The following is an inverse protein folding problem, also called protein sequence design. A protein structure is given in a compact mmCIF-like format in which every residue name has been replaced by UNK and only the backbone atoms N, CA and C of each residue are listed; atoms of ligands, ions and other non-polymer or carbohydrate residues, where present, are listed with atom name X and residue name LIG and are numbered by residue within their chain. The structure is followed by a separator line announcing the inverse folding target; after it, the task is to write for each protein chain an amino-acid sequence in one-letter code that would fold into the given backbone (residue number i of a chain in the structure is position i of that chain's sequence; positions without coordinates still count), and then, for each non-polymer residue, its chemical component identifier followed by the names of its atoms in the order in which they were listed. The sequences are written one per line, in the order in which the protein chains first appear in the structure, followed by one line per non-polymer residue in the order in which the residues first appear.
data_IF_454496368352
#
_entry.id   IF_454496368352
#
_cell.length_a   1.000
_cell.length_b   1.000
_cell.length_c   1.000
_cell.angle_alpha   90.00
_cell.angle_beta   90.00
_cell.angle_gamma   90.00
#
_symmetry.space_group_name_H-M   'P 1'
#
loop_
_entity.id
_entity.type
_entity.pdbx_description
1 polymer ?
#
# COMPACT_ATOMS: atom_id res chain seq x y z
N UNK A 1 11.97 3.79 -11.96
CA UNK A 1 10.64 4.09 -11.64
C UNK A 1 11.03 5.66 -11.07
N UNK A 2 10.65 6.61 -11.18
CA UNK A 2 10.44 7.92 -10.95
C UNK A 2 9.47 8.31 -8.83
N UNK A 3 10.09 9.02 -8.40
CA UNK A 3 9.69 8.78 -7.32
C UNK A 3 9.83 10.76 -6.54
N UNK A 4 8.80 11.31 -6.22
CA UNK A 4 8.82 12.48 -5.82
C UNK A 4 7.96 12.31 -4.22
N UNK A 5 9.71 12.23 -3.09
CA UNK A 5 9.58 12.36 -1.71
C UNK A 5 9.22 13.39 -0.74
N UNK A 6 8.55 13.14 -0.30
CA UNK A 6 8.94 14.79 1.00
C UNK A 6 8.86 14.01 2.30
N UNK A 7 10.44 14.21 2.97
CA UNK A 7 10.51 14.01 4.39
C UNK A 7 11.47 15.65 5.04
N UNK A 8 11.07 16.07 5.95
CA UNK A 8 11.42 17.46 6.82
C UNK A 8 13.03 16.50 6.99
N UNK A 9 14.26 17.55 7.28
CA UNK A 9 15.26 16.77 7.69
C UNK A 9 15.11 15.99 9.19
N UNK A 10 14.49 16.29 9.54
CA UNK A 10 14.25 15.69 11.49
C UNK A 10 13.79 14.39 11.39
N UNK A 11 12.77 14.10 10.20
CA UNK A 11 11.90 12.96 9.62
C UNK A 11 13.05 12.21 8.67
N UNK A 12 13.47 12.79 8.14
CA UNK A 12 14.75 12.16 7.22
C UNK A 12 15.97 11.31 8.08
N UNK A 13 16.23 12.36 9.52
CA UNK A 13 17.10 11.72 10.11
C UNK A 13 16.25 10.48 11.34
N UNK A 14 15.10 10.63 11.38
CA UNK A 14 14.45 9.92 12.23
C UNK A 14 14.42 8.71 11.68
N UNK A 15 14.30 8.49 10.06
CA UNK A 15 14.21 7.43 9.39
C UNK A 15 12.94 6.86 8.83
N UNK A 16 11.74 8.52 8.96
CA UNK A 16 10.38 7.98 7.81
C UNK A 16 10.57 7.27 7.15
N UNK A 17 11.66 7.80 6.01
CA UNK A 17 11.91 7.20 4.51
C UNK A 17 11.93 5.82 4.07
N UNK A 18 12.19 5.02 5.49
CA UNK A 18 12.62 3.93 4.98
C UNK A 18 11.08 3.21 4.88
N UNK A 19 10.18 3.71 5.04
CA UNK A 19 8.88 3.02 5.00
C UNK A 19 8.08 3.10 3.43
N UNK A 20 8.42 4.29 3.03
CA UNK A 20 7.63 4.14 2.01
C UNK A 20 8.74 3.38 0.89
N UNK A 21 9.86 3.78 1.14
CA UNK A 21 11.12 2.52 0.21
C UNK A 21 10.51 1.04 0.27
N UNK A 22 10.19 0.60 1.40
CA UNK A 22 10.14 -0.62 1.88
C UNK A 22 8.46 -0.96 1.01
N UNK A 23 7.87 -0.15 0.79
CA UNK A 23 6.53 -0.51 0.47
C UNK A 23 6.21 -0.36 -1.24
N UNK A 24 7.38 0.81 -1.99
CA UNK A 24 8.03 0.73 -3.38
C UNK A 24 8.58 -0.79 -3.89
N UNK A 25 9.43 -0.76 -2.74
CA UNK A 25 9.77 -1.96 -3.00
C UNK A 25 9.05 -3.56 -3.56
N UNK A 26 7.85 -3.50 -2.23
CA UNK A 26 6.94 -5.11 -2.02
C UNK A 26 6.16 -4.73 -3.16
N UNK A 27 6.02 -3.66 -3.61
CA UNK A 27 4.66 -3.18 -4.85
C UNK A 27 5.15 -3.70 -5.54
N UNK A 28 7.19 -3.52 -6.40
CA UNK A 28 7.43 -3.72 -7.34
C UNK A 28 7.74 -5.50 -7.59
N UNK A 29 8.17 -5.76 -6.41
CA UNK A 29 8.22 -7.11 -6.54
C UNK A 29 6.87 -7.83 -6.86
N UNK A 30 5.71 -7.25 -6.68
CA UNK A 30 4.58 -7.83 -7.19
C UNK A 30 3.75 -7.37 -8.30
N UNK A 31 4.66 -6.60 -8.76
CA UNK A 31 4.33 -5.62 -10.33
C UNK A 31 3.63 -4.71 -10.29
N UNK A 32 2.99 -4.36 -9.21
CA UNK A 32 2.07 -2.93 -8.95
C UNK A 32 2.64 -1.79 -9.64
N UNK A 33 3.78 -1.26 -9.10
CA UNK A 33 4.98 -0.29 -9.38
C UNK A 33 6.08 -1.10 -10.43
N UNK A 34 5.93 -0.38 -11.66
CA UNK A 34 7.31 -0.62 -12.28
C UNK A 34 8.34 0.34 -12.69
N UNK A 35 8.98 -0.12 -13.36
CA UNK A 35 9.95 1.67 -13.66
C UNK A 35 9.69 2.06 -14.37
N UNK A 36 8.46 2.13 -15.35
CA UNK A 36 7.74 3.59 -15.75
C UNK A 36 7.51 4.11 -14.59
N UNK A 37 6.37 3.55 -13.84
CA UNK A 37 5.79 4.17 -12.56
C UNK A 37 6.27 5.70 -12.12
N UNK A 38 5.36 6.40 -11.22
CA UNK A 38 5.55 7.77 -11.17
C UNK A 38 5.18 7.56 -9.79
N UNK A 39 5.45 7.87 -8.34
CA UNK A 39 5.15 8.06 -7.63
C UNK A 39 5.25 9.41 -6.46
N UNK A 40 4.48 9.94 -5.81
CA UNK A 40 4.49 11.12 -5.21
C UNK A 40 4.09 11.01 -3.31
N UNK A 41 5.09 10.60 -2.76
CA UNK A 41 4.71 10.47 -1.52
C UNK A 41 5.14 11.65 -0.40
N UNK A 42 4.46 11.45 0.72
CA UNK A 42 4.85 12.41 2.32
C UNK A 42 5.12 11.31 2.97
N UNK A 43 6.41 11.13 3.34
CA UNK A 43 6.94 9.82 4.25
C UNK A 43 6.50 10.71 5.94
N UNK A 44 5.80 12.18 5.72
CA UNK A 44 5.40 11.87 7.00
C UNK A 44 4.23 12.24 7.69
N UNK A 45 3.22 11.98 6.32
CA UNK A 45 2.14 11.76 6.70
C UNK A 45 1.34 9.84 7.60
N UNK A 46 0.69 10.70 8.33
CA UNK A 46 0.16 9.63 9.29
C UNK A 46 -0.28 8.35 8.72
N UNK A 47 -0.28 8.07 7.42
CA UNK A 47 -0.98 6.66 6.46
C UNK A 47 0.34 6.84 5.59
N UNK A 48 -0.07 5.27 5.09
CA UNK A 48 1.19 4.77 4.44
C UNK A 48 0.65 5.19 3.08
N UNK A 49 0.28 6.09 2.30
CA UNK A 49 -0.01 6.39 1.42
C UNK A 49 0.48 7.53 0.43
N UNK A 50 0.38 7.38 -0.48
CA UNK A 50 0.75 7.84 -1.80
C UNK A 50 0.19 7.97 -3.22
N UNK A 51 0.44 8.80 -4.14
CA UNK A 51 -0.34 8.91 -5.39
C UNK A 51 0.70 8.34 -6.35
N UNK A 52 0.22 7.50 -6.94
CA UNK A 52 1.16 6.79 -8.27
C UNK A 52 0.59 6.86 -9.62
N UNK A 53 1.58 6.87 -10.39
CA UNK A 53 0.96 7.50 -11.57
C UNK A 53 1.63 5.70 -12.58
N UNK A 54 0.84 4.34 -12.72
CA UNK A 54 1.13 3.47 -13.66
C UNK A 54 0.57 3.76 -14.70
N UNK A 55 -0.34 2.31 -14.92
CA UNK A 55 -1.06 3.33 -16.70
C UNK A 55 -2.29 3.89 -16.21
N UNK A 56 -2.61 4.25 -15.11
CA UNK A 56 -3.74 5.58 -14.49
C UNK A 56 -2.94 5.92 -13.12
N UNK A 57 -3.50 7.42 -12.89
CA UNK A 57 -3.44 8.38 -11.95
C UNK A 57 -4.22 7.71 -10.90
N UNK A 58 -3.71 7.18 -9.65
CA UNK A 58 -4.44 6.91 -8.63
C UNK A 58 -3.67 6.98 -7.28
N UNK A 59 -4.78 7.70 -6.29
CA UNK A 59 -4.28 7.33 -4.63
C UNK A 59 -4.16 5.76 -4.09
N UNK A 60 -3.04 5.68 -3.74
CA UNK A 60 -2.61 4.44 -3.08
C UNK A 60 -2.73 4.60 -1.71
N UNK A 61 -3.01 3.40 -0.95
CA UNK A 61 -2.99 3.32 0.56
C UNK A 61 -2.75 1.11 1.15
N UNK A 62 -1.97 1.86 1.48
CA UNK A 62 -1.03 0.52 1.49
C UNK A 62 -1.52 0.09 3.34
N UNK A 63 -2.34 -0.91 3.52
CA UNK A 63 -3.12 -1.14 4.73
C UNK A 63 -1.84 -2.68 4.87
N UNK A 64 -1.37 -2.13 6.24
CA UNK A 64 -0.59 -3.60 6.73
C UNK A 64 -1.56 -4.42 7.83
N UNK A 65 -2.12 -6.07 7.57
CA UNK A 65 -2.72 -6.48 8.71
C UNK A 65 -2.58 -8.24 8.57
N UNK A 66 -2.12 -8.65 9.63
CA UNK A 66 -2.41 -9.95 9.81
C UNK A 66 -3.53 -10.62 9.37
N UNK A 67 -4.68 -10.69 9.27
CA UNK A 67 -5.22 -11.25 8.21
C UNK A 67 -6.06 -10.34 7.27
N UNK A 68 -6.63 -11.10 5.83
CA UNK A 68 -7.01 -10.74 4.72
C UNK A 68 -8.25 -9.34 5.36
N UNK A 69 -9.31 -9.92 6.15
CA UNK A 69 -10.34 -9.33 6.51
C UNK A 69 -11.03 -9.22 5.09
N UNK A 70 -12.28 -8.07 5.19
CA UNK A 70 -13.30 -7.52 4.52
C UNK A 70 -13.22 -6.39 3.77
N UNK A 71 -13.20 -6.12 2.65
CA UNK A 71 -13.18 -4.17 2.09
C UNK A 71 -14.85 -4.27 1.72
N UNK A 72 -15.24 -3.34 2.05
CA UNK A 72 -16.44 -2.90 1.75
C UNK A 72 -16.31 -1.43 0.63
N UNK A 73 -16.98 -1.90 -0.60
CA UNK A 73 -17.01 -0.56 -1.35
C UNK A 73 -18.45 0.30 -1.92
N UNK A 74 -18.33 1.11 -1.34
CA UNK A 74 -19.90 1.90 -1.29
C UNK A 74 -19.32 3.23 -2.15
N UNK A 75 -20.06 4.04 -2.79
CA UNK A 75 -20.04 5.25 -3.76
C UNK A 75 -19.09 6.57 -3.19
N UNK A 76 -18.14 6.22 -3.45
CA UNK A 76 -16.28 6.87 -3.58
C UNK A 76 -15.79 6.49 -2.62
N UNK A 77 -16.35 5.81 -1.53
CA UNK A 77 -15.74 5.55 -0.48
C UNK A 77 -15.09 3.52 -0.05
N UNK A 78 -13.99 2.86 0.36
CA UNK A 78 -13.71 1.99 0.64
C UNK A 78 -13.78 1.95 1.78
N UNK A 79 -14.11 1.21 2.88
CA UNK A 79 -13.87 0.33 4.35
C UNK A 79 -13.78 -1.28 4.68
N UNK A 80 -12.15 -1.31 5.78
CA UNK A 80 -12.04 -2.58 5.48
C UNK A 80 -12.15 -2.56 7.01
N UNK A 81 -12.03 -3.97 7.58
CA UNK A 81 -12.22 -4.43 8.73
C UNK A 81 -12.18 -5.87 8.75
N UNK A 82 -11.79 -6.71 9.57
CA UNK A 82 -11.19 -8.03 10.01
C UNK A 82 -12.75 -8.73 9.64
N UNK A 83 -13.91 -8.69 10.05
CA UNK A 83 -15.28 -9.10 9.83
C UNK A 83 -15.82 -8.09 9.58
N UNK A 84 -17.23 -9.13 8.01
CA UNK A 84 -18.26 -8.26 7.69
C UNK A 84 -18.94 -7.05 8.09
N UNK A 85 -19.40 -7.35 9.33
CA UNK A 85 -20.37 -6.70 10.17
C UNK A 85 -19.71 -4.90 10.42
N UNK A 86 -18.51 -5.26 10.91
CA UNK A 86 -17.24 -4.13 11.18
C UNK A 86 -16.87 -3.35 10.44
N UNK A 87 -17.22 -3.71 9.17
CA UNK A 87 -17.11 -2.66 7.89
C UNK A 87 -17.88 -1.93 7.79
N UNK A 88 -19.35 -1.92 8.89
CA UNK A 88 -20.36 -1.12 8.58
C UNK A 88 -19.94 0.10 9.81
N UNK A 89 -19.61 -0.49 10.79
CA UNK A 89 -19.11 0.48 12.54
C UNK A 89 -17.70 0.79 13.68
N UNK A 90 -16.97 -0.20 12.68
CA UNK A 90 -16.23 -0.87 13.86
C UNK A 90 -14.71 -1.01 12.52
N UNK A 91 -14.80 -0.30 11.46
CA UNK A 91 -13.98 -0.42 10.35
C UNK A 91 -12.45 0.24 10.98
N UNK A 92 -11.49 -0.60 10.34
CA UNK A 92 -10.29 -0.56 10.93
C UNK A 92 -9.52 0.55 9.94
N UNK A 93 -9.78 0.66 8.44
CA UNK A 93 -9.84 1.71 7.46
C UNK A 93 -10.91 2.00 7.16
N UNK A 94 -10.73 3.41 6.57
CA UNK A 94 -11.77 4.09 6.17
C UNK A 94 -11.42 5.62 4.72
N UNK A 95 -11.37 5.28 3.78
CA UNK A 95 -11.09 5.94 2.67
C UNK A 95 -12.24 6.23 2.09
N UNK A 96 -12.34 7.64 2.02
CA UNK A 96 -13.33 8.51 1.18
C UNK A 96 -12.88 9.37 0.03
N UNK A 97 -12.86 9.36 -1.30
CA UNK A 97 -12.60 10.00 -1.96
C UNK A 97 -12.86 11.72 -1.87
N UNK A 98 -13.73 12.06 -0.70
CA UNK A 98 -13.62 13.43 -0.63
C UNK A 98 -12.78 13.96 0.32
N UNK A 99 -12.41 12.91 1.58
CA UNK A 99 -11.18 13.27 2.65
C UNK A 99 -10.10 12.83 1.72
N UNK A 100 -9.55 13.19 0.63
CA UNK A 100 -8.69 12.88 -0.28
C UNK A 100 -8.39 14.47 -1.11
N UNK A 101 -7.11 15.03 -0.73
CA UNK A 101 -6.73 16.38 -1.23
C UNK A 101 -6.99 16.28 -2.57
N UNK A 102 -7.40 17.79 -3.36
CA UNK A 102 -7.33 17.73 -4.57
C UNK A 102 -8.77 17.66 -5.24
N UNK A 103 -9.12 17.92 -6.58
CA UNK A 103 -10.28 17.87 -7.54
C UNK A 103 -10.82 15.87 -7.40
N UNK A 104 -12.73 16.10 -7.40
CA UNK A 104 -12.87 14.74 -6.81
C UNK A 104 -12.94 14.09 -8.07
N UNK A 105 -12.04 13.63 -9.25
CA UNK A 105 -12.04 12.60 -10.17
C UNK A 105 -10.55 12.34 -9.43
N UNK A 106 -10.62 11.23 -8.09
CA UNK A 106 -9.87 10.48 -7.95
C UNK A 106 -10.34 9.00 -8.05
N UNK A 107 -9.02 8.24 -8.62
CA UNK A 107 -9.11 7.03 -8.45
C UNK A 107 -8.81 6.66 -7.37
N UNK A 108 -9.35 5.65 -6.39
CA UNK A 108 -8.79 5.36 -4.91
C UNK A 108 -8.53 3.85 -5.21
N UNK A 109 -7.08 3.47 -4.28
CA UNK A 109 -6.51 2.06 -4.39
C UNK A 109 -6.20 2.39 -2.67
N UNK A 110 -7.49 0.87 -2.51
CA UNK A 110 -6.71 0.18 -1.11
C UNK A 110 -5.46 -1.22 -1.66
N UNK A 111 -4.59 -1.07 -1.26
CA UNK A 111 -4.02 -2.32 -1.02
C UNK A 111 -3.52 -2.44 0.03
N UNK A 112 -4.37 -4.31 0.71
CA UNK A 112 -4.23 -5.26 2.01
C UNK A 112 -3.42 -5.87 1.73
N UNK A 113 -1.90 -5.83 2.31
CA UNK A 113 -0.88 -6.59 2.49
C UNK A 113 -1.41 -7.13 3.80
N UNK A 114 -1.25 -9.02 4.11
CA UNK A 114 -1.25 -9.59 4.73
C UNK A 114 -0.75 -10.80 4.93
N UNK A 115 -0.69 -11.35 5.99
CA UNK A 115 0.30 -12.78 6.19
C UNK A 115 -0.34 -14.07 6.25
N UNK A 116 -1.59 -13.75 5.64
CA UNK A 116 -2.30 -15.59 5.75
C UNK A 116 -2.05 -15.95 4.36
N UNK A 117 -1.11 -17.03 3.96
CA UNK A 117 -1.06 -17.69 2.76
C UNK A 117 -2.59 -18.34 2.03
N UNK A 118 -3.19 -18.34 0.99
CA UNK A 118 -3.63 -18.99 0.45
C UNK A 118 -5.37 -18.30 0.73
N UNK A 119 -5.13 -17.49 1.51
CA UNK A 119 -6.51 -16.29 2.21
C UNK A 119 -6.71 -15.11 1.19
N UNK A 120 -7.88 -15.05 0.82
CA UNK A 120 -7.96 -13.70 0.23
C UNK A 120 -9.04 -12.61 0.75
N UNK A 121 -8.28 -11.13 0.37
CA UNK A 121 -9.40 -10.18 1.15
C UNK A 121 -11.01 -10.50 0.71
N UNK A 122 -11.93 -10.55 1.79
CA UNK A 122 -12.93 -10.41 1.10
C UNK A 122 -13.80 -9.37 0.73
N UNK A 123 -14.55 -9.62 -0.44
CA UNK A 123 -15.14 -7.91 -1.38
C UNK A 123 -16.86 -8.04 -0.77
N UNK A 124 -16.95 -6.71 -0.71
CA UNK A 124 -18.76 -6.67 -0.52
C UNK A 124 -18.84 -5.20 -0.97
N UNK A 125 -19.45 -5.53 -2.31
CA UNK A 125 -19.96 -4.49 -3.26
C UNK A 125 -21.19 -4.60 -2.33
N UNK A 126 -21.34 -2.85 -2.10
CA UNK A 126 -23.03 -2.39 -1.37
C UNK A 126 -22.82 -3.16 0.08
N UNK A 127 -24.18 -4.04 -0.15
CA UNK A 127 -24.45 -4.74 0.61
C UNK A 127 -24.07 -6.69 0.02
N UNK A 128 -23.73 -7.06 -1.29
CA UNK A 128 -23.75 -8.52 -1.78
C UNK A 128 -22.29 -8.63 -1.44
N UNK A 129 -21.47 -9.96 -1.27
CA UNK A 129 -20.31 -10.70 -1.50
C UNK A 129 -19.72 -10.28 -2.81
N UNK A 130 -18.92 -10.14 -3.12
CA UNK A 130 -18.29 -10.43 -4.33
C UNK A 130 -16.48 -11.22 -4.62
N UNK A 131 -15.86 -11.49 -5.52
CA UNK A 131 -14.56 -11.71 -5.85
C UNK A 131 -14.13 -11.29 -6.49
N UNK A 132 -13.17 -11.24 -6.10
CA UNK A 132 -11.93 -10.74 -6.86
C UNK A 132 -11.54 -11.28 -8.29
N UNK A 133 -10.57 -10.84 -9.01
CA UNK A 133 -10.02 -11.58 -10.00
C UNK A 133 -8.58 -11.33 -10.29
N UNK A 134 -7.16 -12.59 -10.30
CA UNK A 134 -5.76 -12.04 -9.86
C UNK A 134 -5.70 -10.83 -8.71
N UNK A 135 -6.61 -11.50 -7.87
CA UNK A 135 -6.16 -10.50 -6.38
C UNK A 135 -6.60 -8.94 -6.39
N UNK A 136 -7.46 -8.39 -7.01
CA UNK A 136 -7.54 -7.14 -7.83
C UNK A 136 -9.56 -7.17 -7.75
N UNK A 137 -10.27 -6.46 -7.24
CA UNK A 137 -11.89 -6.13 -7.32
C UNK A 137 -12.02 -4.53 -7.47
N UNK A 138 -12.34 -3.86 -9.03
CA UNK A 138 -12.85 -2.69 -9.22
C UNK A 138 -14.02 -2.48 -9.32
N UNK A 139 -14.73 -1.22 -9.16
CA UNK A 139 -15.98 -0.75 -8.96
C UNK A 139 -15.92 0.82 -9.32
N UNK A 140 -15.97 1.59 -10.50
CA UNK A 140 -15.81 2.40 -10.84
C UNK A 140 -14.84 2.90 -10.50
N UNK A 141 -13.74 4.00 -9.83
CA UNK A 141 -12.84 4.84 -9.45
C UNK A 141 -12.59 4.41 -8.29
N UNK A 142 -13.03 3.03 -7.90
CA UNK A 142 -12.40 2.44 -6.27
C UNK A 142 -11.61 1.09 -7.23
N UNK A 143 -10.51 0.82 -6.41
CA UNK A 143 -10.00 -0.56 -6.33
C UNK A 143 -9.57 -1.18 -4.93
N UNK A 144 -9.77 -2.32 -4.85
CA UNK A 144 -9.13 -3.02 -4.21
C UNK A 144 -8.27 -3.96 -3.88
N UNK A 145 -7.02 -4.14 -3.96
CA UNK A 145 -6.11 -5.07 -3.99
C UNK A 145 -5.79 -6.07 -2.97
N UNK A 146 -5.46 -7.25 -2.85
CA UNK A 146 -5.08 -8.61 -2.39
C UNK A 146 -3.77 -8.05 -2.41
N UNK A 147 -2.54 -8.38 -1.96
CA UNK A 147 -0.98 -7.99 -2.55
C UNK A 147 -0.83 -9.46 -2.75
N UNK A 148 -0.96 -10.23 -1.16
CA UNK A 148 -0.46 -11.43 -1.71
C UNK A 148 -0.81 -12.13 -3.03
N UNK A 149 -2.16 -12.15 -3.15
CA UNK A 149 -3.07 -12.78 -4.43
C UNK A 149 -3.26 -11.92 -5.43
N UNK A 150 -2.21 -10.71 -5.56
CA UNK A 150 -2.14 -9.93 -6.68
C UNK A 150 -1.24 -10.39 -8.02
N UNK A 151 -2.12 -10.24 -9.15
CA UNK A 151 -1.31 -10.65 -10.83
C UNK A 151 -1.55 -8.88 -11.30
N UNK A 152 -0.39 -9.17 -11.82
CA UNK A 152 -0.58 -7.83 -12.59
C UNK A 152 -0.71 -8.14 -13.71
N UNK A 153 -1.03 -6.67 -14.97
CA UNK A 153 -1.94 -6.65 -15.83
C UNK A 153 -0.51 -7.31 -16.68
N UNK A 154 -0.90 -7.77 -17.57
CA UNK A 154 0.82 -8.55 -18.48
C UNK A 154 0.87 -7.45 -19.45
N UNK A 155 0.35 -6.62 -20.28
CA UNK A 155 0.34 -5.61 -20.85
C UNK A 155 -0.45 -4.41 -20.83
N UNK A 156 -0.16 -3.65 -20.01
CA UNK A 156 -0.79 -2.75 -19.55
C UNK A 156 -0.74 -1.33 -20.45
N UNK A 157 -2.28 -1.08 -20.76
CA UNK A 157 -1.94 0.34 -21.81
C UNK A 157 -0.86 1.01 -20.97
N UNK A 158 -0.19 2.48 -21.95
CA UNK A 158 0.29 3.51 -21.29
C UNK A 158 -0.59 4.46 -20.74
N UNK A 159 -0.29 5.27 -19.39
CA UNK A 159 -0.58 6.42 -19.16
C UNK A 159 -1.36 7.21 -20.47
N UNK A 160 -2.44 7.72 -20.83
CA UNK A 160 -3.06 8.98 -21.35
C UNK A 160 -2.25 10.51 -21.15
N UNK A 161 -1.80 11.11 -21.93
CA UNK A 161 -1.67 12.33 -21.12
C UNK A 161 -2.78 13.21 -20.26
N UNK A 162 -4.04 12.74 -20.06
CA UNK A 162 -4.52 12.95 -18.88
C UNK A 162 -4.07 12.28 -17.82
N UNK A 163 -3.68 11.06 -17.86
CA UNK A 163 -3.34 10.83 -16.55
C UNK A 163 -2.26 11.07 -16.18
N UNK A 164 -1.51 11.42 -16.87
CA UNK A 164 -0.14 11.69 -16.85
C UNK A 164 -0.13 13.26 -15.93
N UNK A 165 -0.84 14.60 -16.71
CA UNK A 165 -1.35 15.65 -15.39
C UNK A 165 -2.13 15.45 -14.68
N UNK A 166 -3.20 14.69 -14.84
CA UNK A 166 -4.32 14.46 -13.43
C UNK A 166 -3.02 13.51 -12.39
N UNK A 167 -2.29 12.91 -12.69
CA UNK A 167 -1.21 12.27 -11.64
C UNK A 167 -0.22 13.45 -11.05
N UNK A 168 0.18 14.67 -12.00
CA UNK A 168 1.32 15.07 -11.16
C UNK A 168 0.50 16.26 -10.57
N UNK A 169 -0.45 17.22 -10.87
CA UNK A 169 -1.57 17.73 -10.41
C UNK A 169 -1.87 17.16 -8.97
N UNK A 170 -2.15 15.89 -8.80
CA UNK A 170 -2.18 15.22 -7.31
C UNK A 170 -1.67 14.63 -6.81
N UNK A 171 -0.54 14.12 -7.11
CA UNK A 171 0.71 13.65 -6.22
C UNK A 171 1.27 14.88 -5.66
N UNK A 172 1.46 16.02 -6.03
CA UNK A 172 2.24 17.21 -5.61
C UNK A 172 1.25 17.90 -4.33
N UNK A 173 -0.03 17.82 -4.41
CA UNK A 173 -0.83 18.23 -3.79
C UNK A 173 -1.10 17.26 -2.33
N UNK A 174 -0.94 15.97 -2.53
CA UNK A 174 -0.91 14.66 -1.76
C UNK A 174 0.34 15.22 -1.21
N UNK A 175 2.04 15.48 -1.44
CA UNK A 175 2.97 16.10 -1.10
C UNK A 175 2.31 17.42 0.20
N UNK A 176 2.03 17.42 -0.32
CA UNK A 176 1.97 19.04 0.65
C UNK A 176 0.88 19.21 1.76
N UNK A 177 -0.17 18.03 1.81
CA UNK A 177 -1.60 17.55 2.40
C UNK A 177 -1.48 17.67 3.57
N UNK A 178 -0.62 18.05 4.46
CA UNK A 178 -0.38 17.48 6.05
C UNK A 178 0.83 18.61 6.48
N UNK A 179 1.50 19.33 5.53
CA UNK A 179 2.57 20.37 5.13
C UNK A 179 1.94 21.97 5.95
N UNK A 180 2.77 22.34 6.81
CA UNK A 180 2.65 24.00 6.72
C UNK A 180 2.42 24.59 5.33
N UNK A 181 2.22 25.77 5.86
CA UNK A 181 2.73 26.66 4.32
C UNK A 181 3.47 26.62 3.88
N UNK A 182 4.75 27.02 4.69
CA UNK A 182 6.32 27.39 4.25
C UNK A 182 6.75 26.21 3.48
N UNK A 183 6.53 24.88 3.99
CA UNK A 183 7.19 24.08 3.55
C UNK A 183 6.19 23.38 2.18
N UNK A 184 5.11 23.55 2.67
CA UNK A 184 4.15 23.24 1.50
C UNK A 184 4.91 24.26 0.37
N UNK A 185 4.86 25.89 0.00
CA UNK A 185 5.43 26.45 -0.76
C UNK A 185 6.98 26.12 -1.45
N UNK A 186 8.03 25.58 -0.07
CA UNK A 186 8.78 25.14 -0.91
C UNK A 186 8.52 23.82 -1.98
N UNK A 187 7.64 22.82 -1.13
CA UNK A 187 7.77 21.30 -2.85
C UNK A 187 7.00 22.08 -3.59
N UNK A 188 6.41 23.01 -3.77
CA UNK A 188 5.62 23.95 -4.81
C UNK A 188 6.74 24.00 -5.75
N UNK A 189 7.93 25.40 -5.61
CA UNK A 189 8.67 26.10 -6.32
C UNK A 189 9.81 24.72 -6.32
N UNK A 190 10.31 24.32 -5.43
CA UNK A 190 11.49 23.08 -5.11
C UNK A 190 11.04 21.98 -5.61
N UNK A 191 10.04 21.16 -6.43
CA UNK A 191 9.46 20.01 -6.92
C UNK A 191 10.77 19.34 -6.99
N UNK A 192 11.69 19.42 -7.96
CA UNK A 192 12.87 19.09 -8.72
C UNK A 192 13.55 18.56 -7.22
N UNK A 193 13.75 19.54 -6.14
CA UNK A 193 14.59 18.81 -5.08
C UNK A 193 14.51 17.39 -4.47
N UNK A 194 12.93 17.27 -4.11
CA UNK A 194 12.45 16.16 -4.02
C UNK A 194 12.25 14.60 -4.54
N UNK A 195 12.88 14.73 -5.80
CA UNK A 195 12.96 13.83 -7.05
C UNK A 195 13.79 12.92 -6.69
N UNK A 196 13.30 11.72 -7.22
CA UNK A 196 14.55 10.54 -6.94
C UNK A 196 14.47 9.88 -8.13
N UNK A 197 15.27 9.36 -8.84
CA UNK A 197 16.01 8.39 -9.97
C UNK A 197 15.67 6.84 -9.21
N UNK A 198 14.78 5.74 -9.41
CA UNK A 198 14.84 4.16 -8.34
C UNK A 198 15.01 3.66 -9.64
N UNK A 199 16.09 3.38 -10.05
CA UNK A 199 16.67 1.98 -10.92
C UNK A 199 16.08 0.91 -10.72
N UNK A 200 15.74 -0.16 -11.36
CA UNK A 200 15.67 -1.58 -10.82
C UNK A 200 16.77 -2.54 -10.13
N UNK A 201 18.09 -1.27 -10.20
CA UNK A 201 18.87 -1.96 -9.33
C UNK A 201 18.61 -2.30 -7.87
N UNK A 202 18.23 -0.55 -7.58
CA UNK A 202 17.99 0.12 -6.47
C UNK A 202 16.56 -1.01 -6.34
N UNK A 203 15.78 -1.09 -6.30
CA UNK A 203 14.83 -1.95 -6.02
C UNK A 203 15.05 -3.68 -5.83
N UNK A 204 15.99 -4.02 -6.76
CA UNK A 204 16.57 -5.16 -6.19
C UNK A 204 17.05 -5.41 -4.88
N UNK A 205 18.27 -4.46 -4.59
CA UNK A 205 19.21 -4.31 -3.73
C UNK A 205 18.02 -3.81 -2.18
N UNK A 206 16.90 -3.39 -2.38
CA UNK A 206 16.44 -3.75 -1.17
C UNK A 206 15.10 -4.37 -1.22
N UNK A 207 15.23 -5.29 -2.20
CA UNK A 207 14.20 -6.36 -2.48
C UNK A 207 15.17 -7.99 -1.48
N UNK A 208 16.84 -7.92 -2.14
CA UNK A 208 17.23 -8.42 -1.19
C UNK A 208 17.78 -8.06 0.39
N UNK A 209 17.72 -7.14 0.67
CA UNK A 209 17.72 -6.66 1.90
C UNK A 209 16.66 -7.14 3.34
N UNK A 210 15.30 -7.07 2.47
CA UNK A 210 14.14 -7.64 2.57
C UNK A 210 14.38 -9.03 3.25
N UNK A 211 14.32 -9.41 2.60
CA UNK A 211 14.80 -11.22 2.07
C UNK A 211 15.82 -11.96 3.08
N UNK A 212 16.41 -10.74 3.45
CA UNK A 212 17.73 -10.62 4.19
C UNK A 212 17.07 -11.12 6.14
N UNK A 213 16.02 -9.90 5.74
CA UNK A 213 15.76 -9.76 7.25
C UNK A 213 14.85 -11.17 7.74
N UNK A 214 13.69 -11.27 6.94
CA UNK A 214 12.81 -12.16 6.69
C UNK A 214 13.90 -13.88 6.91
N UNK A 215 14.52 -13.94 5.91
CA UNK A 215 15.64 -14.92 6.47
C UNK A 215 15.63 -15.13 7.74
N UNK A 216 16.56 -14.17 8.70
CA UNK A 216 16.94 -13.85 9.78
C UNK A 216 15.63 -14.06 10.90
N UNK A 217 14.87 -13.66 10.42
CA UNK A 217 13.51 -14.17 11.35
C UNK A 217 13.36 -15.47 11.50
N UNK A 218 13.32 -15.98 10.57
CA UNK A 218 12.98 -17.53 10.07
C UNK A 218 13.38 -18.51 11.46
N UNK A 219 14.84 -17.94 11.71
CA UNK A 219 15.21 -18.87 12.48
C UNK A 219 14.70 -19.05 13.41
N UNK A 220 14.32 -17.96 13.83
CA UNK A 220 13.42 -18.07 15.39
C UNK A 220 12.12 -18.74 15.33
N UNK A 221 11.46 -18.96 14.23
CA UNK A 221 10.50 -19.99 13.72
C UNK A 221 10.86 -21.17 14.11
N UNK A 222 12.13 -21.48 13.32
CA UNK A 222 12.19 -23.03 13.53
C UNK A 222 12.73 -23.53 15.03
N UNK A 223 12.74 -22.31 15.84
CA UNK A 223 13.57 -22.20 17.03
C UNK A 223 11.56 -22.89 17.88
N UNK A 224 10.83 -22.26 17.65
CA UNK A 224 9.49 -21.88 17.82
C UNK A 224 8.84 -23.22 17.70
N UNK A 225 9.10 -23.71 16.20
CA UNK A 225 8.23 -25.13 15.87
C UNK A 225 8.70 -26.19 17.09
N UNK A 226 10.23 -26.54 17.06
CA UNK A 226 11.17 -27.74 17.25
C UNK A 226 10.44 -27.29 18.93
N UNK A 227 10.25 -26.39 19.75
CA UNK A 227 9.68 -26.45 21.33
C UNK A 227 8.22 -26.51 21.33
N UNK A 228 7.60 -26.42 20.17
CA UNK A 228 6.41 -26.96 20.14
C UNK A 228 5.98 -28.53 20.00
N UNK A 229 6.70 -28.76 18.94
CA UNK A 229 6.64 -30.38 18.96
C UNK A 229 7.21 -30.84 20.46
N UNK A 230 8.42 -30.25 20.54
CA UNK A 230 8.36 -31.15 21.71
C UNK A 230 7.55 -31.00 23.01
N UNK A 231 7.23 -30.01 23.21
CA UNK A 231 5.59 -29.92 24.45
C UNK A 231 4.39 -30.34 24.25
N UNK A 232 4.33 -30.58 22.48
CA UNK A 232 2.70 -31.77 22.29
C UNK A 232 3.16 -33.14 22.24
N UNK A 233 4.91 -33.66 21.83
CA UNK A 233 5.39 -35.01 22.45
C UNK A 233 5.13 -35.04 23.87
N UNK A 234 5.37 -34.13 25.06
CA UNK A 234 5.32 -33.95 25.89
C UNK A 234 4.26 -34.33 26.93
N UNK A 235 2.77 -34.09 25.67
CA UNK A 235 1.35 -33.80 26.42
C UNK A 235 0.89 -33.11 26.79
N UNK A 236 1.58 -31.56 26.80
CA UNK A 236 1.39 -30.41 27.31
C UNK A 236 0.61 -30.00 26.73
N UNK A 237 -0.57 -28.96 27.22
CA UNK A 237 -1.78 -28.92 26.24
C UNK A 237 -1.36 -27.78 25.35
N UNK A 238 -1.91 -27.72 24.19
CA UNK A 238 -1.34 -27.08 23.15
C UNK A 238 -1.84 -25.89 23.44
N UNK A 239 -1.13 -24.54 23.24
CA UNK A 239 -1.96 -23.55 23.42
C UNK A 239 -3.29 -23.14 21.93
N UNK A 240 -4.07 -22.90 22.38
CA UNK A 240 -5.50 -22.69 21.65
C UNK A 240 -5.01 -21.54 20.52
N UNK A 241 -4.95 -21.61 19.21
CA UNK A 241 -4.80 -20.28 18.66
C UNK A 241 -5.99 -19.42 18.85
N UNK A 242 -5.57 -18.07 18.73
CA UNK A 242 -6.44 -17.34 19.10
C UNK A 242 -7.28 -16.56 17.59
#
# INVERSE_FOLDING_TARGET
MKAYIYASPAGAEAGVLSQCFIDFAELSRRGFLTKDSTVWANAEAPHASFWALTNRSQYVYVHRSTEPGYARLTSGRIRWARTFDDTTKNFEVDLDTKSIPGEPDKHLTLIVKHRMPGQTVKIIDESRRDSQTGGSFTKGQLTVIDLPAYIPDVDPEPPSEFEINHARYHGVNHMMSTLDADNADLVRRHLHLYEFDIDDGDIAKLNEYLDVIENYAGRYAQVLYSRLAEANAAGEPTPVSA
#
